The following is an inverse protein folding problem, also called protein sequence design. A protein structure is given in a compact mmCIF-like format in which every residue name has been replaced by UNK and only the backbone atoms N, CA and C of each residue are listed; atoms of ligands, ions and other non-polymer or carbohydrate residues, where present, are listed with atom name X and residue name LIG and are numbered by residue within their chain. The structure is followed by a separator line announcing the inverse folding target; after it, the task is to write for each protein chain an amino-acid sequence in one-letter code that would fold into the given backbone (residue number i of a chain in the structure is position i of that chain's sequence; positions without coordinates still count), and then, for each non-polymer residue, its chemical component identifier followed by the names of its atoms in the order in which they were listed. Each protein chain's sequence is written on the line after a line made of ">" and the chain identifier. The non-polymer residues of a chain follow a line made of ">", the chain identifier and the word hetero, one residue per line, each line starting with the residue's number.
data_IF_559770663704
#
_entry.id   IF_559770663704
#
_cell.length_a   1.000
_cell.length_b   1.000
_cell.length_c   1.000
_cell.angle_alpha   90.00
_cell.angle_beta   90.00
_cell.angle_gamma   90.00
#
_symmetry.space_group_name_H-M   'P 1'
#
loop_
_entity.id
_entity.type
_entity.pdbx_description
1 polymer ?
#
# COMPACT_ATOMS: atom_id res chain seq x y z
N UNK A 1 48.25 -25.23 22.01
CA UNK A 1 46.83 -24.67 22.61
C UNK A 1 46.65 -23.67 22.74
N UNK A 2 47.79 -22.38 22.55
CA UNK A 2 46.85 -21.35 22.19
C UNK A 2 46.67 -20.74 20.93
N UNK A 3 46.85 -21.69 19.75
CA UNK A 3 46.09 -21.55 18.46
C UNK A 3 44.50 -21.59 18.30
N UNK A 4 44.08 -22.61 19.15
CA UNK A 4 43.17 -23.48 19.30
C UNK A 4 41.80 -22.32 19.88
N UNK A 5 42.63 -21.47 20.79
CA UNK A 5 41.58 -20.27 21.47
C UNK A 5 41.53 -19.37 20.69
N UNK A 6 42.68 -18.85 19.70
CA UNK A 6 42.50 -17.70 19.18
C UNK A 6 40.74 -18.17 18.11
N UNK A 7 41.31 -19.72 17.42
CA UNK A 7 39.92 -19.93 16.59
C UNK A 7 38.63 -19.71 16.99
N UNK A 8 38.25 -20.05 18.31
CA UNK A 8 37.70 -19.93 18.82
C UNK A 8 36.76 -18.54 19.21
N UNK A 9 37.93 -18.17 19.48
CA UNK A 9 37.52 -16.40 19.95
C UNK A 9 36.64 -15.49 18.28
N UNK A 10 38.18 -15.84 17.15
CA UNK A 10 37.23 -15.30 15.57
C UNK A 10 36.15 -16.08 15.60
N UNK A 11 35.26 -17.32 16.00
CA UNK A 11 34.50 -17.50 15.56
C UNK A 11 33.32 -16.82 16.47
N UNK A 12 33.71 -16.90 17.55
CA UNK A 12 32.71 -16.19 18.59
C UNK A 12 32.09 -14.48 18.00
N UNK A 13 33.42 -13.88 17.63
CA UNK A 13 33.15 -12.43 17.24
C UNK A 13 32.40 -12.71 15.92
N UNK A 14 32.76 -13.42 15.18
CA UNK A 14 31.81 -13.61 13.76
C UNK A 14 29.95 -13.99 14.28
N UNK A 15 30.29 -14.94 15.08
CA UNK A 15 28.32 -15.10 15.65
C UNK A 15 27.97 -13.33 16.33
N UNK A 16 28.61 -13.02 17.11
CA UNK A 16 28.28 -12.05 17.50
C UNK A 16 27.99 -10.82 16.36
N UNK A 17 28.71 -10.97 15.55
CA UNK A 17 28.43 -9.89 14.37
C UNK A 17 27.20 -9.95 13.09
N UNK A 18 27.20 -11.52 13.38
CA UNK A 18 26.07 -11.89 12.38
C UNK A 18 24.63 -11.80 12.99
N UNK A 19 24.90 -12.13 14.37
CA UNK A 19 23.88 -11.59 15.46
C UNK A 19 23.58 -10.04 15.22
N UNK A 20 24.51 -9.45 15.29
CA UNK A 20 23.70 -7.31 15.22
C UNK A 20 23.73 -7.57 13.70
N UNK A 21 24.10 -8.10 13.03
CA UNK A 21 23.68 -7.63 11.46
C UNK A 21 22.61 -8.18 11.30
N UNK A 22 21.61 -9.34 11.90
CA UNK A 22 20.37 -9.99 11.91
C UNK A 22 19.53 -8.79 12.36
N UNK A 23 19.80 -8.27 13.69
CA UNK A 23 19.00 -7.44 14.43
C UNK A 23 18.94 -5.82 13.42
N UNK A 24 19.87 -5.71 12.92
CA UNK A 24 19.77 -4.49 12.15
C UNK A 24 19.10 -4.69 10.89
N UNK A 25 18.63 -5.87 10.48
CA UNK A 25 18.14 -5.98 9.28
C UNK A 25 16.44 -6.57 9.72
N UNK A 26 16.81 -6.95 11.19
CA UNK A 26 15.01 -6.89 11.79
C UNK A 26 14.33 -5.25 11.46
N UNK A 27 15.15 -4.72 12.47
CA UNK A 27 14.85 -2.96 12.53
C UNK A 27 14.90 -2.33 11.59
N UNK A 28 15.07 -2.29 10.31
CA UNK A 28 15.15 -2.20 9.39
C UNK A 28 13.88 -2.63 8.36
N UNK A 29 13.48 -3.50 8.70
CA UNK A 29 12.50 -3.97 8.35
C UNK A 29 11.21 -3.73 8.82
N UNK A 30 10.98 -3.27 9.90
CA UNK A 30 10.24 -2.75 11.26
C UNK A 30 10.18 -1.22 11.13
N UNK A 31 11.15 -0.38 10.71
CA UNK A 31 10.88 0.74 10.19
C UNK A 31 10.51 1.13 8.77
N UNK A 32 10.72 0.03 7.90
CA UNK A 32 10.12 -0.26 6.73
C UNK A 32 8.21 -0.12 6.67
N UNK A 33 8.15 -0.56 7.43
CA UNK A 33 6.65 -0.75 7.24
C UNK A 33 5.77 -0.25 8.05
N UNK A 34 6.64 0.70 8.81
CA UNK A 34 6.10 1.73 9.50
C UNK A 34 5.59 3.03 8.34
N UNK A 35 6.91 3.26 7.69
CA UNK A 35 6.69 4.25 6.80
C UNK A 35 5.85 3.81 5.80
N UNK A 36 5.79 2.52 5.12
CA UNK A 36 4.79 2.28 3.98
C UNK A 36 3.76 2.55 4.98
N UNK A 37 2.89 2.44 5.80
CA UNK A 37 1.80 2.15 6.65
C UNK A 37 1.44 3.91 6.84
N UNK A 38 2.44 4.48 7.40
CA UNK A 38 2.32 6.11 6.98
C UNK A 38 2.50 6.49 5.34
N UNK A 39 2.76 6.16 4.39
CA UNK A 39 3.15 6.65 3.10
C UNK A 39 1.39 6.31 2.65
N UNK A 40 0.73 4.94 3.06
CA UNK A 40 -0.23 4.63 2.71
C UNK A 40 -1.41 5.48 3.23
N UNK A 41 -1.41 5.94 4.63
CA UNK A 41 -2.13 7.06 5.38
C UNK A 41 -2.16 8.31 4.92
N UNK A 42 -0.99 9.01 4.62
CA UNK A 42 -0.65 10.41 3.63
C UNK A 42 -1.50 10.00 2.38
N UNK A 43 -1.76 9.23 1.55
CA UNK A 43 -1.80 9.10 0.03
C UNK A 43 -3.20 9.11 0.11
N UNK A 44 -4.07 8.56 1.23
CA UNK A 44 -5.28 8.60 1.17
C UNK A 44 -6.17 9.86 1.87
N UNK A 45 -5.16 10.86 2.55
CA UNK A 45 -5.30 11.71 3.37
C UNK A 45 -5.69 13.05 1.99
N UNK A 46 -4.35 12.57 1.33
CA UNK A 46 -4.45 13.25 -0.29
C UNK A 46 -5.04 13.14 -0.78
N UNK A 47 -5.74 12.23 -1.26
CA UNK A 47 -6.68 11.76 -2.10
C UNK A 47 -8.16 12.83 -1.98
N UNK A 48 -8.30 12.46 -0.61
CA UNK A 48 -9.80 13.05 -0.09
C UNK A 48 -9.30 14.70 0.50
N UNK A 49 -8.31 15.35 0.43
CA UNK A 49 -8.38 16.80 0.58
C UNK A 49 -8.39 17.31 -1.00
N UNK A 50 -7.69 16.49 -2.26
CA UNK A 50 -8.37 16.77 -3.55
C UNK A 50 -9.28 16.55 -3.88
N UNK A 51 -10.27 16.05 -3.54
CA UNK A 51 -11.74 15.50 -3.83
C UNK A 51 -12.69 16.81 -2.69
N UNK A 52 -12.15 17.27 -1.73
CA UNK A 52 -13.08 18.89 -1.23
C UNK A 52 -12.37 19.48 -1.89
N UNK A 53 -11.07 19.54 -2.83
CA UNK A 53 -10.77 20.81 -3.20
C UNK A 53 -11.28 21.07 -4.72
N UNK A 54 -12.16 20.05 -5.14
CA UNK A 54 -12.92 19.63 -6.27
C UNK A 54 -13.85 20.22 -5.84
N UNK A 55 -14.83 19.69 -4.71
CA UNK A 55 -16.14 20.08 -4.10
C UNK A 55 -16.14 21.51 -4.07
N UNK A 56 -15.73 22.28 -3.59
CA UNK A 56 -15.14 23.64 -3.64
C UNK A 56 -14.45 24.51 -4.64
N UNK A 57 -13.78 24.16 -6.15
CA UNK A 57 -13.55 24.85 -7.30
C UNK A 57 -14.80 24.83 -7.82
N UNK A 58 -15.60 23.48 -7.74
CA UNK A 58 -16.94 23.75 -8.82
C UNK A 58 -18.00 25.10 -8.32
N UNK A 59 -18.24 26.59 -8.79
CA UNK A 59 -19.20 27.13 -8.65
C UNK A 59 -20.78 26.53 -8.38
N UNK A 60 -20.93 26.96 -7.29
CA UNK A 60 -22.61 26.42 -6.87
C UNK A 60 -23.42 27.41 -8.14
N UNK A 61 -24.21 26.63 -9.43
CA UNK A 61 -24.70 27.62 -10.14
C UNK A 61 -25.90 26.53 -10.07
N UNK A 62 -26.83 26.77 -9.57
CA UNK A 62 -28.68 26.10 -9.41
C UNK A 62 -29.26 26.24 -10.63
N UNK A 63 -29.27 25.03 -11.89
CA UNK A 63 -30.30 25.03 -12.48
C UNK A 63 -30.11 23.96 -13.63
N UNK A 64 -31.39 23.20 -13.49
CA UNK A 64 -31.43 22.17 -14.49
C UNK A 64 -30.82 20.72 -14.08
N UNK A 65 -31.79 19.88 -13.81
CA UNK A 65 -32.18 18.81 -14.32
C UNK A 65 -32.49 18.27 -15.85
N UNK A 66 -31.30 17.74 -16.18
CA UNK A 66 -31.67 17.03 -17.57
C UNK A 66 -30.65 16.63 -18.03
N UNK A 67 -30.01 15.37 -18.87
CA UNK A 67 -29.81 14.82 -19.76
C UNK A 67 -27.88 14.62 -20.24
N UNK A 68 -27.43 13.54 -20.27
CA UNK A 68 -26.66 13.08 -21.05
C UNK A 68 -25.07 13.67 -20.64
N UNK A 69 -24.95 12.87 -19.31
CA UNK A 69 -23.30 12.65 -19.63
C UNK A 69 -22.85 11.03 -19.18
N UNK A 70 -22.53 11.10 -21.01
CA UNK A 70 -21.67 9.81 -20.70
C UNK A 70 -20.23 9.84 -20.82
N UNK A 71 -20.07 9.00 -20.07
CA UNK A 71 -18.53 8.43 -19.79
C UNK A 71 -17.46 8.97 -19.68
N UNK A 72 -16.81 9.58 -18.33
CA UNK A 72 -15.45 9.68 -18.11
C UNK A 72 -15.07 8.65 -16.51
N UNK A 73 -14.75 7.63 -16.69
CA UNK A 73 -14.09 6.93 -16.01
C UNK A 73 -14.08 7.06 -14.60
N UNK A 74 -14.62 7.40 -13.56
CA UNK A 74 -13.74 7.75 -11.93
C UNK A 74 -12.64 6.44 -11.54
N UNK A 75 -12.36 5.67 -12.66
CA UNK A 75 -11.91 4.23 -11.78
C UNK A 75 -10.47 3.67 -12.49
N UNK A 76 -10.08 4.80 -13.35
CA UNK A 76 -8.50 4.28 -13.48
C UNK A 76 -7.50 4.03 -12.48
N UNK A 77 -7.69 4.28 -11.37
CA UNK A 77 -6.49 4.26 -10.24
C UNK A 77 -7.12 3.25 -9.36
N UNK A 78 -9.01 2.73 -8.97
CA UNK A 78 -9.20 1.38 -8.86
C UNK A 78 -8.81 0.49 -9.56
N UNK A 79 -8.80 0.38 -11.04
CA UNK A 79 -8.38 -0.48 -11.49
C UNK A 79 -6.88 -0.79 -11.67
N UNK A 80 -5.85 0.50 -11.99
CA UNK A 80 -4.79 -0.30 -11.35
C UNK A 80 -4.34 -0.84 -10.16
N UNK A 81 -4.96 -0.60 -9.14
CA UNK A 81 -4.95 -1.22 -8.07
C UNK A 81 -5.21 -2.58 -7.79
N UNK A 82 -6.38 -2.75 -9.10
CA UNK A 82 -6.69 -4.26 -9.35
C UNK A 82 -6.07 -4.86 -9.72
N UNK A 83 -5.47 -4.78 -10.76
CA UNK A 83 -4.64 -5.08 -11.47
C UNK A 83 -2.90 -5.34 -11.14
N UNK A 84 -2.84 -4.56 -9.95
CA UNK A 84 -1.54 -4.86 -9.24
C UNK A 84 -2.29 -5.79 -7.96
N UNK A 85 -3.55 -6.91 -8.26
CA UNK A 85 -3.62 -7.73 -7.01
C UNK A 85 -4.00 -7.21 -6.09
N UNK A 86 -4.64 -6.03 -5.59
CA UNK A 86 -5.10 -5.59 -4.14
C UNK A 86 -6.89 -5.63 -4.66
N UNK A 87 -7.67 -5.77 -3.55
CA UNK A 87 -8.97 -5.58 -2.94
C UNK A 87 -9.74 -3.95 -3.31
N UNK A 88 -10.07 -3.84 -4.25
CA UNK A 88 -10.94 -2.20 -4.20
C UNK A 88 -12.59 -2.02 -3.71
N UNK A 89 -13.06 -3.66 -3.30
CA UNK A 89 -14.15 -3.47 -2.14
C UNK A 89 -13.70 -3.04 -0.23
N UNK A 90 -14.87 -2.75 -0.51
CA UNK A 90 -15.51 -1.66 1.05
C UNK A 90 -14.78 -3.19 2.49
N UNK A 91 -14.79 -4.46 2.09
CA UNK A 91 -14.52 -5.22 2.74
C UNK A 91 -13.48 -5.46 3.12
N UNK A 92 -12.38 -5.92 1.86
CA UNK A 92 -11.05 -6.53 1.94
C UNK A 92 -9.83 -5.38 1.07
N UNK A 93 -10.22 -3.74 1.40
CA UNK A 93 -9.86 -2.61 0.70
C UNK A 93 -8.38 -2.87 0.93
N UNK A 94 -7.47 -3.11 -0.54
CA UNK A 94 -6.23 -2.97 -0.27
C UNK A 94 -5.02 -4.49 0.33
N UNK A 95 -5.41 -5.51 0.33
CA UNK A 95 -5.52 -6.93 0.58
C UNK A 95 -5.04 -6.88 -0.57
N UNK A 96 -4.01 -8.31 -0.79
CA UNK A 96 -3.94 -8.79 -1.67
C UNK A 96 -4.82 -9.81 -2.16
N UNK A 97 -4.76 -9.96 -3.69
CA UNK A 97 -5.74 -11.15 -4.28
C UNK A 97 -5.34 -12.20 -3.96
N UNK A 98 -5.97 -13.50 -3.90
CA UNK A 98 -5.03 -14.87 -4.09
C UNK A 98 -4.73 -15.23 -5.49
N UNK A 99 -3.90 -16.10 -5.38
CA UNK A 99 -3.21 -15.81 -7.54
C UNK A 99 -4.48 -16.82 -7.88
N UNK A 100 -4.76 -15.82 -9.24
CA UNK A 100 -6.29 -16.91 -10.07
C UNK A 100 -7.35 -16.70 -9.26
N UNK A 101 -7.87 -15.82 -7.97
CA UNK A 101 -9.12 -15.89 -7.73
C UNK A 101 -9.42 -14.11 -8.28
N UNK A 102 -10.92 -14.03 -8.61
CA UNK A 102 -11.68 -12.29 -8.57
C UNK A 102 -12.46 -12.62 -7.92
N UNK A 103 -12.10 -11.54 -7.13
CA UNK A 103 -13.63 -10.77 -6.09
C UNK A 103 -14.63 -10.18 -6.81
N UNK A 104 -15.86 -10.85 -6.59
CA UNK A 104 -17.08 -10.11 -6.92
C UNK A 104 -17.38 -9.30 -6.63
N UNK A 105 -17.17 -8.63 -5.58
CA UNK A 105 -17.30 -6.64 -5.11
C UNK A 105 -16.85 -6.34 -5.87
N UNK A 106 -15.28 -6.60 -6.45
CA UNK A 106 -14.61 -5.48 -6.61
C UNK A 106 -14.91 -5.71 -8.73
N UNK A 107 -15.02 -6.59 -8.80
CA UNK A 107 -16.26 -6.58 -10.06
C UNK A 107 -17.32 -5.55 -10.32
N UNK A 108 -18.27 -5.96 -9.61
CA UNK A 108 -19.28 -5.05 -9.25
C UNK A 108 -19.15 -3.27 -9.09
N UNK A 109 -17.77 -3.25 -8.65
CA UNK A 109 -17.22 -2.19 -8.61
C UNK A 109 -16.58 -1.36 -10.19
N UNK A 110 -16.45 -2.16 -10.33
CA UNK A 110 -15.09 -2.00 -11.52
C UNK A 110 -15.70 -1.63 -13.16
N UNK A 111 -17.02 -2.34 -13.35
CA UNK A 111 -17.95 -3.17 -14.17
C UNK A 111 -18.92 -2.52 -14.63
N UNK A 112 -19.89 -2.07 -13.76
CA UNK A 112 -21.07 -1.52 -13.37
C UNK A 112 -21.21 -0.22 -13.90
#
# INVERSE_FOLDING_TARGET
>A
MTDKMSFFEHLSELEEGLVATLTQVSDIKTNYQKLLTENTSLRLENARLRDRLTEFSEPHSPENKNENLTKKVPMSNLQEIYEDGFHVCRDFYGQRLEPGETCLYCAEILYR
#
